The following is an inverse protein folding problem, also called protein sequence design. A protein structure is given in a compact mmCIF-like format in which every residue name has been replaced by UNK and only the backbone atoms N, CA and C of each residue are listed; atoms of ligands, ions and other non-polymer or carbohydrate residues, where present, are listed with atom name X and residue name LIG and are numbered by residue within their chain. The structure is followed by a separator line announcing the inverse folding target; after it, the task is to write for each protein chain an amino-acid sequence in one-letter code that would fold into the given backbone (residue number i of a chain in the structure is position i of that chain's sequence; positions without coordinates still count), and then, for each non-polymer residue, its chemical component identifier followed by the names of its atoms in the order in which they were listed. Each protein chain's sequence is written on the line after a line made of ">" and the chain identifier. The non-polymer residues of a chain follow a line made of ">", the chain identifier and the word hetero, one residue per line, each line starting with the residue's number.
data_IF_817056025798
#
_entry.id   IF_817056025798
#
_cell.length_a   1.000
_cell.length_b   1.000
_cell.length_c   1.000
_cell.angle_alpha   90.00
_cell.angle_beta   90.00
_cell.angle_gamma   90.00
#
_symmetry.space_group_name_H-M   'P 1'
#
loop_
_entity.id
_entity.type
_entity.pdbx_description
1 polymer ?
#
# COMPACT_ATOMS: atom_id res chain seq x y z
N UNK A 1 52.39 -42.80 -61.79
CA UNK A 1 51.36 -41.40 -61.62
C UNK A 1 50.12 -41.28 -60.98
N UNK A 2 50.48 -41.66 -60.14
CA UNK A 2 48.84 -40.95 -58.93
C UNK A 2 49.19 -39.34 -58.52
N UNK A 3 48.24 -38.61 -58.92
CA UNK A 3 47.98 -37.59 -58.23
C UNK A 3 46.07 -37.54 -57.19
N UNK A 4 46.57 -37.21 -56.03
CA UNK A 4 45.47 -36.81 -54.78
C UNK A 4 45.65 -35.89 -54.16
N UNK A 5 44.79 -34.84 -54.64
CA UNK A 5 44.81 -33.60 -54.42
C UNK A 5 43.84 -33.20 -52.79
N UNK A 6 44.77 -32.47 -52.08
CA UNK A 6 44.68 -31.86 -50.83
C UNK A 6 43.44 -30.74 -50.63
N UNK A 7 42.32 -31.03 -49.79
CA UNK A 7 41.35 -30.48 -49.69
C UNK A 7 41.98 -29.72 -48.43
N UNK A 8 42.09 -27.85 -48.36
CA UNK A 8 42.37 -27.31 -47.05
C UNK A 8 41.03 -26.61 -46.75
N UNK A 9 40.54 -27.18 -46.02
CA UNK A 9 39.69 -26.50 -45.37
C UNK A 9 39.72 -25.14 -44.41
N UNK A 10 39.93 -23.89 -44.80
CA UNK A 10 40.02 -22.55 -44.31
C UNK A 10 38.91 -22.27 -42.82
N UNK A 11 38.46 -22.62 -42.03
CA UNK A 11 37.81 -22.63 -40.35
C UNK A 11 37.69 -21.31 -40.42
N UNK A 12 36.95 -20.52 -41.02
CA UNK A 12 36.21 -19.58 -40.09
C UNK A 12 35.98 -19.17 -39.11
N UNK A 13 36.77 -18.30 -37.87
CA UNK A 13 36.53 -18.67 -36.56
C UNK A 13 35.67 -17.28 -36.83
N UNK A 14 34.10 -17.06 -36.33
CA UNK A 14 33.24 -15.93 -36.24
C UNK A 14 33.34 -15.69 -35.00
N UNK A 15 34.23 -14.93 -34.37
CA UNK A 15 33.51 -14.20 -32.67
C UNK A 15 32.53 -13.80 -32.69
N UNK A 16 31.69 -13.99 -32.43
CA UNK A 16 30.36 -13.22 -31.84
C UNK A 16 30.81 -12.53 -30.71
N UNK A 17 31.01 -11.07 -30.38
CA UNK A 17 31.05 -10.31 -29.93
C UNK A 17 30.00 -9.85 -29.04
N UNK A 18 29.15 -10.26 -27.62
CA UNK A 18 28.30 -10.33 -26.76
C UNK A 18 28.40 -8.88 -26.49
N UNK A 19 27.88 -8.01 -27.02
CA UNK A 19 27.81 -6.78 -26.47
C UNK A 19 26.79 -6.68 -24.78
N UNK A 20 27.46 -7.02 -23.70
CA UNK A 20 26.45 -7.02 -22.95
C UNK A 20 25.91 -5.63 -22.63
N UNK A 21 24.75 -5.34 -22.69
CA UNK A 21 23.71 -4.27 -22.12
C UNK A 21 24.12 -3.99 -20.67
N UNK A 22 25.35 -3.08 -20.70
CA UNK A 22 25.16 -2.58 -19.19
C UNK A 22 24.08 -1.80 -18.87
N UNK A 23 23.92 -2.23 -17.75
CA UNK A 23 22.63 -1.80 -16.63
C UNK A 23 23.21 -0.73 -16.30
N UNK A 24 22.73 0.40 -16.55
CA UNK A 24 22.84 2.26 -16.39
C UNK A 24 22.74 2.30 -15.02
N UNK A 25 24.05 2.33 -14.06
CA UNK A 25 23.55 2.29 -12.78
C UNK A 25 23.34 4.05 -12.12
N UNK A 26 22.46 3.85 -11.15
CA UNK A 26 21.78 5.13 -10.42
C UNK A 26 23.17 6.08 -10.08
N UNK A 27 22.62 7.16 -10.32
CA UNK A 27 23.34 8.15 -9.44
C UNK A 27 23.15 8.53 -8.55
N UNK A 28 21.34 8.52 -7.87
CA UNK A 28 21.01 8.82 -6.63
C UNK A 28 19.97 7.64 -5.97
N UNK A 29 19.63 7.94 -4.74
CA UNK A 29 18.66 7.40 -4.35
C UNK A 29 17.89 8.11 -3.23
N UNK A 30 16.31 8.12 -3.42
CA UNK A 30 15.70 8.88 -2.51
C UNK A 30 14.23 8.05 -2.05
N UNK A 31 14.01 8.49 -0.82
CA UNK A 31 12.95 7.28 -0.32
C UNK A 31 12.27 8.35 0.35
N UNK A 32 10.94 7.88 0.26
CA UNK A 32 9.32 8.91 0.44
C UNK A 32 8.68 8.30 1.20
N UNK A 33 8.04 8.71 2.41
CA UNK A 33 8.62 9.89 3.22
C UNK A 33 10.02 10.08 3.40
N UNK A 34 10.79 11.62 3.69
CA UNK A 34 12.45 11.55 4.24
C UNK A 34 12.19 11.33 5.28
N UNK A 35 11.33 11.17 6.41
CA UNK A 35 11.38 10.48 7.72
C UNK A 35 9.63 9.85 8.26
N UNK A 36 9.51 9.27 9.13
CA UNK A 36 9.07 8.44 9.52
C UNK A 36 8.26 8.62 11.20
N UNK A 37 7.49 9.47 11.10
CA UNK A 37 6.56 9.38 12.48
C UNK A 37 5.51 8.13 12.72
N UNK A 38 5.62 7.71 13.49
CA UNK A 38 4.40 6.56 14.01
C UNK A 38 3.49 6.96 15.82
N UNK A 39 2.84 6.75 15.40
CA UNK A 39 2.06 7.15 16.57
C UNK A 39 1.09 5.92 17.09
N UNK A 40 0.77 5.23 18.48
CA UNK A 40 -0.28 4.70 18.87
C UNK A 40 0.07 3.21 18.28
N UNK A 41 -0.35 2.08 18.47
CA UNK A 41 -0.77 0.73 18.20
C UNK A 41 -0.41 0.38 17.09
N UNK A 42 -1.87 1.16 16.38
CA UNK A 42 -2.01 1.12 14.91
C UNK A 42 -1.21 2.14 13.89
N UNK A 43 -0.47 2.64 14.47
CA UNK A 43 0.71 3.20 13.40
C UNK A 43 1.00 2.54 12.70
N UNK A 44 1.19 2.67 11.53
CA UNK A 44 1.80 1.95 10.07
C UNK A 44 2.21 3.14 8.98
N UNK A 45 3.76 2.78 8.00
CA UNK A 45 3.78 3.45 7.08
C UNK A 45 4.88 2.97 6.11
N UNK A 46 4.55 3.26 4.78
CA UNK A 46 5.11 2.66 4.04
C UNK A 46 6.12 3.54 3.76
N UNK A 47 7.72 3.10 3.00
CA UNK A 47 8.28 3.69 2.30
C UNK A 47 8.30 3.07 0.79
N UNK A 48 8.55 3.88 -0.04
CA UNK A 48 8.72 4.38 -1.69
C UNK A 48 10.54 4.83 -1.70
N UNK A 49 11.29 3.69 -2.45
CA UNK A 49 12.21 4.26 -2.88
C UNK A 49 12.62 4.03 -4.12
N UNK A 50 13.52 5.23 -4.89
CA UNK A 50 13.26 6.15 -5.88
C UNK A 50 14.54 6.08 -6.35
N UNK A 51 15.12 5.20 -7.24
CA UNK A 51 16.13 5.78 -7.92
C UNK A 51 16.64 6.35 -9.21
N UNK A 52 17.33 7.69 -9.12
CA UNK A 52 17.28 8.52 -10.40
C UNK A 52 18.87 8.33 -10.82
N UNK A 53 18.62 8.33 -12.30
CA UNK A 53 19.67 8.07 -13.07
C UNK A 53 20.41 8.96 -14.15
N UNK A 54 21.41 8.66 -14.43
CA UNK A 54 22.37 9.94 -15.54
C UNK A 54 21.40 10.54 -16.54
N UNK A 55 20.54 9.59 -17.61
CA UNK A 55 19.99 10.05 -18.44
C UNK A 55 18.59 11.03 -18.01
N UNK A 56 18.48 11.47 -16.33
CA UNK A 56 17.58 11.24 -15.83
C UNK A 56 15.92 11.11 -15.83
N UNK A 57 16.21 9.68 -15.67
CA UNK A 57 14.94 9.17 -15.52
C UNK A 57 14.98 8.26 -13.81
N UNK A 58 14.01 8.65 -13.75
CA UNK A 58 13.78 7.73 -12.07
C UNK A 58 12.73 7.05 -12.21
N UNK A 59 13.14 5.72 -11.43
CA UNK A 59 11.91 4.44 -11.26
C UNK A 59 12.24 4.56 -9.88
N UNK A 60 10.84 3.68 -10.25
CA UNK A 60 10.24 3.09 -8.39
C UNK A 60 11.35 2.13 -8.40
N UNK A 61 12.07 1.92 -7.49
CA UNK A 61 13.07 0.38 -6.79
C UNK A 61 12.74 -0.29 -5.44
N UNK A 62 11.49 0.19 -4.91
CA UNK A 62 11.12 -0.41 -3.78
C UNK A 62 11.35 -1.08 -3.93
N UNK A 63 11.16 -2.70 -4.67
CA UNK A 63 10.98 -4.04 -4.46
C UNK A 63 12.58 -4.73 -4.40
N UNK A 64 13.59 -3.68 -5.00
CA UNK A 64 14.45 -4.30 -5.29
C UNK A 64 15.40 -3.38 -4.09
N UNK A 65 15.58 -2.65 -3.52
CA UNK A 65 15.88 -1.95 -2.86
C UNK A 65 16.23 -3.09 -1.14
N UNK A 66 17.53 -3.19 -0.91
CA UNK A 66 17.49 -3.82 0.26
C UNK A 66 17.17 -3.01 1.67
N UNK A 67 16.12 -3.15 2.38
CA UNK A 67 15.90 -2.04 3.39
C UNK A 67 15.89 -3.42 5.16
N UNK A 68 16.59 -2.20 6.00
CA UNK A 68 16.75 -2.76 7.59
C UNK A 68 16.58 -1.78 8.31
N UNK A 69 16.25 -1.88 9.84
CA UNK A 69 16.49 -1.48 10.88
C UNK A 69 17.05 -1.45 12.08
N UNK A 70 17.40 -0.45 12.20
CA UNK A 70 18.80 0.24 13.04
C UNK A 70 18.31 -0.76 14.47
N UNK A 71 17.55 -0.75 15.11
CA UNK A 71 16.87 -0.74 16.23
C UNK A 71 15.17 -1.82 16.00
N UNK A 72 15.55 -3.25 15.78
CA UNK A 72 13.92 -4.08 16.13
C UNK A 72 13.22 -4.11 17.05
N UNK A 73 13.71 -3.50 18.06
CA UNK A 73 13.04 -3.11 19.41
C UNK A 73 12.04 -1.90 19.34
N UNK A 74 12.42 -0.83 18.71
CA UNK A 74 11.65 0.19 17.94
C UNK A 74 10.60 0.36 17.38
N UNK A 75 11.18 -0.15 16.03
CA UNK A 75 9.95 -0.48 14.86
C UNK A 75 10.48 -1.93 14.11
N UNK A 76 9.77 -2.25 13.67
CA UNK A 76 9.67 -3.60 12.30
C UNK A 76 9.11 -3.28 10.97
N UNK A 77 10.46 -3.88 9.78
CA UNK A 77 9.65 -3.99 8.49
C UNK A 77 8.90 -5.34 8.20
N UNK A 78 7.67 -5.09 7.82
CA UNK A 78 7.02 -6.27 7.10
C UNK A 78 6.18 -6.05 5.72
N UNK A 79 6.46 -6.53 4.84
CA UNK A 79 6.23 -6.12 3.57
C UNK A 79 6.33 -4.57 2.88
N UNK A 80 7.26 -4.01 3.68
CA UNK A 80 7.53 -3.14 3.47
C UNK A 80 6.71 -1.80 3.62
N UNK A 81 6.19 -2.33 4.91
CA UNK A 81 5.22 -1.50 6.01
C UNK A 81 6.21 -1.52 7.43
N UNK A 82 6.80 -0.03 7.47
CA UNK A 82 7.09 0.05 8.74
C UNK A 82 6.19 -0.01 10.08
N UNK A 83 6.04 -0.79 10.96
CA UNK A 83 5.06 -0.92 11.90
C UNK A 83 5.98 -0.55 13.34
N UNK A 84 5.28 -0.06 14.64
CA UNK A 84 5.50 0.62 15.71
C UNK A 84 5.32 -0.91 16.75
N UNK A 85 6.74 -0.79 17.25
CA UNK A 85 7.17 -1.77 18.42
C UNK A 85 7.14 -1.86 19.42
N UNK A 86 7.96 -0.32 20.07
CA UNK A 86 8.56 0.62 21.19
C UNK A 86 8.35 1.89 20.97
N UNK A 87 8.92 2.98 21.64
CA UNK A 87 8.93 3.93 21.87
C UNK A 87 10.30 4.25 21.86
N UNK A 88 10.34 5.73 21.11
CA UNK A 88 12.10 5.87 20.84
C UNK A 88 12.01 6.17 19.53
N UNK A 89 13.47 6.24 19.45
CA UNK A 89 14.44 7.20 17.75
C UNK A 89 15.23 5.80 17.36
N UNK A 90 15.02 5.54 16.01
CA UNK A 90 15.47 4.39 15.25
C UNK A 90 16.04 5.01 13.60
N UNK A 91 16.62 4.67 12.81
CA UNK A 91 16.62 4.66 11.27
C UNK A 91 16.50 3.21 10.72
N UNK A 92 15.86 3.96 9.17
CA UNK A 92 16.03 2.55 7.96
C UNK A 92 16.52 2.76 7.35
N UNK A 93 18.04 2.03 7.59
CA UNK A 93 18.81 2.40 5.89
C UNK A 93 18.23 1.18 5.12
N UNK A 94 18.46 2.30 3.90
CA UNK A 94 18.01 1.36 2.23
C UNK A 94 19.53 1.41 1.65
N UNK A 95 19.74 0.34 0.93
CA UNK A 95 20.38 0.51 -0.05
C UNK A 95 20.04 -0.52 -1.11
N UNK A 96 20.77 0.24 -2.59
CA UNK A 96 20.36 -0.30 -4.30
C UNK A 96 21.46 0.33 -4.71
N UNK A 97 21.65 -0.90 -5.35
CA UNK A 97 22.49 -0.75 -6.40
C UNK A 97 24.53 0.10 -6.13
N UNK A 98 24.31 -0.07 -4.80
CA UNK A 98 25.89 0.53 -3.78
C UNK A 98 25.79 2.28 -4.11
N UNK A 99 24.28 2.54 -3.64
CA UNK A 99 23.95 3.85 -3.31
C UNK A 99 23.20 3.66 -1.92
N UNK A 100 23.52 4.21 -0.91
CA UNK A 100 22.34 4.13 0.40
C UNK A 100 22.30 5.01 1.43
N UNK A 101 20.85 5.57 1.54
CA UNK A 101 20.45 6.48 2.52
C UNK A 101 20.00 5.48 3.76
N UNK A 102 19.67 6.85 4.78
CA UNK A 102 18.50 6.61 6.33
C UNK A 102 17.32 7.74 6.14
N UNK A 103 16.99 7.23 6.74
CA UNK A 103 15.11 7.86 6.88
C UNK A 103 15.21 7.54 8.50
N UNK A 104 14.98 8.69 8.89
CA UNK A 104 15.04 8.66 10.54
C UNK A 104 13.29 8.08 11.13
N UNK A 105 13.03 7.31 12.13
CA UNK A 105 11.88 6.62 12.37
C UNK A 105 11.67 7.09 13.83
N UNK A 106 10.87 8.12 14.26
CA UNK A 106 10.20 8.83 15.37
C UNK A 106 8.88 7.97 15.72
N UNK A 107 9.10 6.83 17.31
CA UNK A 107 8.00 6.25 17.27
C UNK A 107 7.46 6.65 18.53
N UNK A 108 6.33 7.06 19.26
CA UNK A 108 5.34 7.41 20.01
C UNK A 108 3.85 6.54 20.44
N UNK A 109 4.08 6.59 22.19
CA UNK A 109 2.71 5.71 22.32
C UNK A 109 2.71 4.16 21.63
N UNK A 110 3.41 3.42 21.28
CA UNK A 110 3.78 2.43 20.54
C UNK A 110 2.68 1.21 21.03
N UNK A 111 2.53 1.19 22.37
CA UNK A 111 1.77 0.23 22.98
C UNK A 111 0.05 0.41 23.05
N UNK A 112 -0.22 1.70 22.92
CA UNK A 112 -1.25 2.91 23.18
C UNK A 112 -2.44 2.50 21.84
N UNK A 113 -3.08 1.61 22.03
CA UNK A 113 -4.48 1.90 21.24
C UNK A 113 -4.78 2.75 21.46
N UNK A 114 -5.00 3.85 20.54
CA UNK A 114 -5.87 5.22 20.01
C UNK A 114 -7.09 4.71 20.28
N UNK A 115 -8.52 5.44 20.45
CA UNK A 115 -9.94 5.12 20.39
C UNK A 115 -10.32 4.91 19.03
N UNK A 116 -11.31 4.29 18.49
CA UNK A 116 -11.61 4.04 17.37
C UNK A 116 -12.51 5.74 17.06
N UNK A 117 -11.94 5.92 15.73
CA UNK A 117 -12.32 6.95 14.94
C UNK A 117 -13.59 6.80 14.00
N UNK A 118 -14.59 7.27 14.04
CA UNK A 118 -15.67 6.86 12.79
C UNK A 118 -14.66 7.46 11.18
N UNK A 119 -13.75 8.96 11.51
CA UNK A 119 -13.36 9.39 10.72
C UNK A 119 -12.18 9.00 10.09
N UNK A 120 -10.56 7.77 10.96
CA UNK A 120 -9.76 7.39 10.60
C UNK A 120 -9.73 5.71 10.52
N UNK A 121 -10.92 5.63 11.30
CA UNK A 121 -11.16 3.66 11.04
C UNK A 121 -12.04 3.34 9.92
N UNK A 122 -12.91 4.29 10.11
CA UNK A 122 -14.55 3.58 9.18
C UNK A 122 -14.85 4.37 7.71
N UNK A 123 -14.81 5.92 7.51
CA UNK A 123 -15.11 6.30 6.32
C UNK A 123 -13.76 5.86 5.31
N UNK A 124 -12.82 5.91 5.90
CA UNK A 124 -11.61 5.30 4.68
C UNK A 124 -11.94 3.86 4.31
N UNK A 125 -12.68 2.87 4.85
CA UNK A 125 -13.39 1.83 4.52
C UNK A 125 -14.26 2.04 2.99
N UNK A 126 -15.38 3.14 3.52
CA UNK A 126 -16.43 3.28 2.25
C UNK A 126 -15.25 4.15 0.78
N UNK A 127 -14.61 4.92 1.43
CA UNK A 127 -13.80 5.35 0.33
C UNK A 127 -13.03 4.59 -0.49
N UNK A 128 -12.10 3.37 -0.19
CA UNK A 128 -11.58 2.70 -0.71
C UNK A 128 -12.50 1.53 -1.48
N UNK A 129 -13.77 0.80 -0.91
CA UNK A 129 -14.87 -0.33 -1.39
C UNK A 129 -15.52 0.72 -2.43
N UNK A 130 -15.99 2.08 -2.17
CA UNK A 130 -16.12 2.57 -3.37
C UNK A 130 -17.81 3.09 -2.95
N UNK A 131 -18.11 2.77 -1.68
CA UNK A 131 -19.56 3.07 -1.24
C UNK A 131 -19.89 4.63 -0.96
N UNK A 132 -19.19 5.59 -0.68
CA UNK A 132 -19.25 6.99 -0.89
C UNK A 132 -19.01 7.82 -2.08
N UNK A 133 -19.05 7.21 -2.88
CA UNK A 133 -18.34 7.50 -4.74
C UNK A 133 -19.73 7.66 -5.02
N UNK A 134 -19.62 8.76 -5.95
CA UNK A 134 -20.50 9.97 -6.96
C UNK A 134 -21.54 8.55 -7.47
N UNK A 135 -21.30 7.37 -7.99
CA UNK A 135 -21.87 6.37 -8.52
C UNK A 135 -23.26 5.84 -7.27
N UNK A 136 -22.46 5.67 -6.20
CA UNK A 136 -23.36 5.22 -5.16
C UNK A 136 -24.16 6.10 -4.53
N UNK A 137 -23.70 5.43 -3.12
CA UNK A 137 -24.36 6.35 -1.87
C UNK A 137 -23.96 7.64 -2.14
N UNK A 138 -22.54 7.80 -2.41
CA UNK A 138 -21.75 9.15 -2.51
C UNK A 138 -22.40 10.31 -3.48
N UNK A 139 -23.54 9.69 -4.33
CA UNK A 139 -24.47 10.60 -4.86
C UNK A 139 -25.15 11.56 -3.89
N UNK A 140 -25.29 12.86 -4.85
CA UNK A 140 -26.17 13.98 -4.23
C UNK A 140 -27.30 13.67 -3.73
N UNK A 141 -28.13 12.58 -4.70
CA UNK A 141 -28.95 12.29 -4.12
C UNK A 141 -29.00 10.83 -3.17
N UNK A 142 -28.11 10.45 -2.79
CA UNK A 142 -27.81 8.77 -2.39
C UNK A 142 -28.50 7.74 -3.24
N UNK A 143 -28.71 6.77 -2.66
CA UNK A 143 -29.32 5.51 -3.04
C UNK A 143 -30.40 5.20 -2.07
N UNK A 144 -31.50 4.72 -2.88
CA UNK A 144 -32.25 3.87 -2.39
C UNK A 144 -32.69 4.10 -0.19
N UNK A 145 -32.67 5.71 -0.52
CA UNK A 145 -32.53 6.16 0.68
C UNK A 145 -31.52 6.18 1.57
N UNK A 146 -30.16 5.67 1.25
CA UNK A 146 -29.29 6.12 2.07
C UNK A 146 -28.17 7.25 1.29
N UNK A 147 -27.53 7.83 1.92
CA UNK A 147 -26.46 8.68 1.17
C UNK A 147 -25.57 9.10 2.34
N UNK A 148 -24.43 8.75 1.63
CA UNK A 148 -22.94 9.41 2.28
C UNK A 148 -22.01 10.56 1.51
N UNK A 149 -22.04 11.27 2.23
CA UNK A 149 -21.40 12.34 1.40
C UNK A 149 -20.11 12.39 0.60
N UNK A 150 -19.93 12.51 -0.60
CA UNK A 150 -19.22 12.79 -1.84
C UNK A 150 -17.73 12.38 -0.70
N UNK A 151 -16.99 11.33 -0.91
CA UNK A 151 -15.35 10.89 -0.69
C UNK A 151 -15.22 11.48 0.93
N UNK A 152 -16.37 11.30 1.75
CA UNK A 152 -16.16 11.52 3.42
C UNK A 152 -16.41 13.21 3.47
N UNK A 153 -16.55 13.97 2.97
CA UNK A 153 -16.62 15.51 2.88
C UNK A 153 -17.24 16.03 4.22
N UNK A 154 -18.64 15.14 4.60
CA UNK A 154 -19.35 15.11 5.91
C UNK A 154 -19.32 14.08 6.80
N UNK A 155 -18.15 13.61 7.54
CA UNK A 155 -17.83 12.79 8.85
C UNK A 155 -18.88 12.50 9.49
N UNK A 156 -19.09 13.88 10.29
CA UNK A 156 -20.24 13.88 11.24
C UNK A 156 -21.62 13.94 10.66
N UNK A 157 -22.00 14.30 9.66
CA UNK A 157 -23.50 14.14 8.97
C UNK A 157 -23.29 12.28 8.48
N UNK A 158 -22.57 12.11 8.13
CA UNK A 158 -22.02 10.15 7.43
C UNK A 158 -22.56 8.97 8.69
N UNK A 159 -21.83 10.16 10.05
CA UNK A 159 -21.93 9.19 11.11
C UNK A 159 -23.56 8.90 11.28
N UNK A 160 -24.19 10.16 11.73
CA UNK A 160 -25.65 10.38 11.92
C UNK A 160 -26.18 9.42 10.90
N UNK A 161 -26.25 9.45 9.55
CA UNK A 161 -27.12 8.88 8.68
C UNK A 161 -27.04 7.08 9.00
N UNK A 162 -25.97 7.01 8.98
CA UNK A 162 -25.08 5.67 8.89
C UNK A 162 -25.88 5.12 10.78
N UNK A 163 -26.26 5.82 11.46
CA UNK A 163 -26.38 5.16 13.48
C UNK A 163 -27.60 5.26 13.61
N UNK A 164 -28.41 6.95 12.56
CA UNK A 164 -29.88 7.82 13.35
C UNK A 164 -30.61 7.52 12.56
N UNK A 165 -30.81 7.75 11.51
CA UNK A 165 -31.38 7.39 10.31
C UNK A 165 -32.54 6.07 10.28
N UNK A 166 -33.64 6.18 9.92
CA UNK A 166 -34.28 4.98 9.82
C UNK A 166 -34.63 4.31 10.91
N UNK A 167 -34.43 5.11 11.94
CA UNK A 167 -34.35 4.09 13.45
C UNK A 167 -33.10 3.29 13.84
N UNK A 168 -31.69 3.82 13.12
CA UNK A 168 -30.70 2.80 13.46
C UNK A 168 -30.43 1.55 12.15
N UNK A 169 -31.58 1.83 11.22
CA UNK A 169 -32.15 0.02 11.16
C UNK A 169 -30.39 -0.63 10.38
N UNK A 170 -29.67 0.21 10.33
CA UNK A 170 -28.80 0.10 9.21
C UNK A 170 -27.34 -0.79 10.36
N UNK A 171 -27.52 -0.37 11.54
CA UNK A 171 -26.07 -1.22 12.47
C UNK A 171 -27.35 -1.76 13.35
N UNK A 172 -26.93 -3.35 13.45
CA UNK A 172 -27.35 -4.04 14.83
C UNK A 172 -26.09 -3.95 15.78
N UNK A 173 -26.40 -3.55 17.19
CA UNK A 173 -25.67 -3.20 18.14
C UNK A 173 -25.23 -4.33 19.12
N UNK A 174 -26.30 -5.28 18.70
CA UNK A 174 -26.56 -6.53 19.66
C UNK A 174 -25.43 -7.37 18.82
N UNK A 175 -25.48 -7.77 17.53
CA UNK A 175 -25.15 -8.53 16.74
C UNK A 175 -24.28 -7.46 15.32
N UNK A 176 -23.24 -7.13 15.66
CA UNK A 176 -22.83 -6.18 14.41
C UNK A 176 -22.64 -7.10 13.54
N UNK A 177 -22.03 -8.67 13.25
CA UNK A 177 -21.72 -8.86 11.53
C UNK A 177 -23.68 -9.13 11.03
N UNK A 178 -24.31 -8.91 11.33
CA UNK A 178 -25.77 -8.93 10.97
C UNK A 178 -26.14 -7.61 10.63
N UNK A 179 -25.40 -6.75 10.99
CA UNK A 179 -25.92 -5.12 10.60
C UNK A 179 -25.78 -5.15 8.96
N UNK A 180 -26.96 -4.52 8.31
CA UNK A 180 -27.46 -4.44 7.08
C UNK A 180 -26.42 -3.47 5.95
N UNK A 181 -25.56 -2.71 6.86
CA UNK A 181 -24.34 -2.19 6.23
C UNK A 181 -23.34 -3.47 5.93
N UNK A 182 -23.15 -4.23 6.88
CA UNK A 182 -21.92 -5.46 6.40
C UNK A 182 -23.17 -6.69 5.74
N UNK A 183 -23.58 -6.99 6.07
CA UNK A 183 -24.16 -7.86 5.25
C UNK A 183 -24.41 -7.93 3.87
N UNK A 184 -24.96 -6.08 3.15
CA UNK A 184 -24.98 -5.84 2.10
C UNK A 184 -23.35 -5.49 1.44
N UNK A 185 -22.42 -4.85 2.27
CA UNK A 185 -21.38 -4.73 1.71
C UNK A 185 -20.00 -6.65 1.71
N UNK A 186 -20.66 -8.28 1.73
CA UNK A 186 -20.08 -8.76 2.23
C UNK A 186 -20.82 -9.49 1.04
N UNK A 187 -22.17 -9.12 0.10
CA UNK A 187 -22.94 -9.72 -0.59
C UNK A 187 -23.38 -10.63 0.24
N UNK A 188 -23.89 -11.11 1.19
CA UNK A 188 -24.68 -11.88 2.12
C UNK A 188 -26.00 -11.67 2.06
N UNK A 189 -26.47 -10.35 1.39
CA UNK A 189 -27.87 -9.90 1.35
C UNK A 189 -27.68 -9.57 -0.53
N UNK A 190 -28.40 -9.03 -1.19
CA UNK A 190 -28.82 -8.98 -2.22
C UNK A 190 -28.42 -6.97 -2.21
N UNK A 191 -27.50 -6.40 -3.06
CA UNK A 191 -27.18 -5.13 -3.31
C UNK A 191 -26.55 -4.62 -4.34
N UNK A 192 -27.30 -3.61 -5.08
CA UNK A 192 -27.15 -3.10 -6.22
C UNK A 192 -25.67 -2.68 -6.57
N UNK A 193 -24.84 -2.33 -5.36
CA UNK A 193 -23.53 -2.18 -5.73
C UNK A 193 -22.70 -3.31 -5.43
N UNK A 194 -22.70 -4.73 -5.31
CA UNK A 194 -22.44 -5.77 -5.51
C UNK A 194 -21.84 -5.83 -4.09
N UNK A 195 -20.75 -6.88 -3.77
CA UNK A 195 -20.02 -7.49 -2.89
C UNK A 195 -18.60 -6.37 -3.22
N UNK A 196 -18.44 -5.63 -1.60
CA UNK A 196 -17.08 -5.38 -1.44
C UNK A 196 -15.82 -5.44 -1.01
N UNK A 197 -16.01 -6.05 -0.04
CA UNK A 197 -15.15 -7.21 0.48
C UNK A 197 -15.94 -8.42 1.03
N UNK A 198 -14.84 -8.99 1.13
CA UNK A 198 -15.05 -11.08 2.43
C UNK A 198 -14.88 -10.91 2.91
N UNK A 199 -15.78 -11.82 3.95
CA UNK A 199 -15.55 -12.09 5.43
C UNK A 199 -14.22 -12.13 5.56
N UNK A 200 -13.30 -11.83 7.14
CA UNK A 200 -11.99 -12.08 7.11
C UNK A 200 -11.05 -11.32 6.34
N UNK A 201 -11.55 -10.56 5.40
CA UNK A 201 -10.29 -9.55 4.50
C UNK A 201 -10.10 -8.63 5.28
N UNK A 202 -8.91 -7.66 4.97
CA UNK A 202 -8.51 -6.38 5.63
C UNK A 202 -9.63 -5.55 6.23
N UNK A 203 -10.74 -5.84 5.71
CA UNK A 203 -11.93 -4.27 5.50
C UNK A 203 -13.41 -4.68 6.05
N UNK A 204 -13.26 -5.99 6.63
CA UNK A 204 -14.60 -6.43 7.51
C UNK A 204 -14.27 -6.17 8.71
#
# INVERSE_FOLDING_TARGET
>A
MKISVLSSACAILLFASATSIQAIAPVSIAVFPPDVNMQSARGKQRIIVQASYADGITRDVTAQAKVTISDPKIAKIVNLEVLPVGDGKCSIAVEFEGKTTQVPVDVKDAIKDRPISFKLDVMPIFLRNGCNQGGCHGAARGKDGFRLSLFGFDPDGDHYRLTRELNGRRINLAIPEESLLVEKSTGKVPHTGGQKFAVGEQYY
#
